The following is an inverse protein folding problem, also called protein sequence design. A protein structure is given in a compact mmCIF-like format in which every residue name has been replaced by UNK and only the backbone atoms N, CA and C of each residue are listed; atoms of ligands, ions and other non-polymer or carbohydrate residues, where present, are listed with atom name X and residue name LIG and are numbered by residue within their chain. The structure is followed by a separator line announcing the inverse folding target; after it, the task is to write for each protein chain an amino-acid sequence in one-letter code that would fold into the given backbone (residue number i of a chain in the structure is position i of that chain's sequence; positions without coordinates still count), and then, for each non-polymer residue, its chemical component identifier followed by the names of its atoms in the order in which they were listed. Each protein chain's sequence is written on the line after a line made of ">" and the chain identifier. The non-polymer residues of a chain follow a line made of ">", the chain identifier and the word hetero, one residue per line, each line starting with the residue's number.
data_IF_822805686719
#
_entry.id   IF_822805686719
#
_cell.length_a   1.000
_cell.length_b   1.000
_cell.length_c   1.000
_cell.angle_alpha   90.00
_cell.angle_beta   90.00
_cell.angle_gamma   90.00
#
_symmetry.space_group_name_H-M   'P 1'
#
loop_
_entity.id
_entity.type
_entity.pdbx_description
1 polymer ?
#
# COMPACT_ATOMS: atom_id res chain seq x y z
N UNK A 1 8.70 9.17 0.33
CA UNK A 1 8.51 7.76 0.15
C UNK A 1 9.36 6.96 1.34
N UNK A 2 8.77 5.59 1.60
CA UNK A 2 9.30 5.33 2.51
C UNK A 2 9.76 3.86 2.36
N UNK A 3 11.22 3.19 2.66
CA UNK A 3 12.02 2.19 2.40
C UNK A 3 11.44 0.97 3.13
N UNK A 4 11.14 0.06 2.50
CA UNK A 4 10.94 -1.31 2.89
C UNK A 4 11.55 -1.68 3.70
N UNK A 5 12.91 -1.90 3.42
CA UNK A 5 14.39 -1.85 4.15
C UNK A 5 13.92 -1.58 5.93
N UNK A 6 13.43 -0.68 6.37
CA UNK A 6 13.21 -0.52 7.74
C UNK A 6 12.37 -1.34 8.55
N UNK A 7 10.97 -2.29 7.58
CA UNK A 7 10.35 -3.44 8.23
C UNK A 7 11.25 -4.30 8.99
N UNK A 8 12.10 -4.31 7.30
CA UNK A 8 13.03 -5.78 7.38
C UNK A 8 13.96 -5.92 8.39
N UNK A 9 14.39 -4.76 9.37
CA UNK A 9 15.13 -4.58 10.28
C UNK A 9 14.12 -4.86 11.40
N UNK A 10 13.30 -4.37 11.42
CA UNK A 10 12.47 -4.42 12.61
C UNK A 10 11.44 -6.09 13.37
N UNK A 11 11.17 -6.90 11.65
CA UNK A 11 11.04 -7.97 12.00
C UNK A 11 12.40 -8.74 12.06
N UNK A 12 13.87 -8.83 11.63
CA UNK A 12 14.90 -9.18 12.13
C UNK A 12 15.13 -8.93 14.00
N UNK A 13 14.70 -8.16 14.27
CA UNK A 13 15.26 -7.46 15.54
C UNK A 13 13.98 -8.36 16.26
N UNK A 14 12.52 -8.15 16.28
CA UNK A 14 11.72 -9.04 16.72
C UNK A 14 11.85 -10.59 16.82
N UNK A 15 12.55 -11.18 15.50
CA UNK A 15 12.46 -12.76 15.20
C UNK A 15 13.63 -12.98 16.24
N UNK A 16 14.54 -12.45 16.76
CA UNK A 16 15.74 -12.10 17.46
C UNK A 16 15.47 -12.44 18.85
N UNK A 17 14.26 -11.96 19.61
CA UNK A 17 14.09 -12.09 20.91
C UNK A 17 14.14 -12.92 21.32
N UNK A 18 14.65 -12.90 22.93
CA UNK A 18 14.10 -14.30 23.39
C UNK A 18 12.84 -14.84 23.74
N UNK A 19 11.88 -13.88 24.07
CA UNK A 19 10.34 -14.18 24.26
C UNK A 19 9.70 -14.50 22.81
N UNK A 20 10.22 -14.54 21.90
CA UNK A 20 9.02 -14.77 20.64
C UNK A 20 10.06 -15.48 19.90
N UNK A 21 8.54 -16.69 19.41
CA UNK A 21 8.51 -17.73 18.49
C UNK A 21 8.94 -17.31 16.80
N UNK A 22 10.00 -17.09 16.36
CA UNK A 22 10.19 -16.72 15.05
C UNK A 22 9.33 -17.30 13.98
N UNK A 23 9.03 -18.52 14.42
CA UNK A 23 8.21 -19.01 13.49
C UNK A 23 6.55 -18.89 13.21
N UNK A 24 6.64 -18.09 14.10
CA UNK A 24 5.09 -17.23 14.12
C UNK A 24 4.81 -15.88 14.28
N UNK A 25 5.62 -15.45 13.34
CA UNK A 25 5.81 -13.51 13.58
C UNK A 25 3.86 -13.50 12.54
N UNK A 26 3.55 -12.54 12.88
CA UNK A 26 2.38 -11.69 12.24
C UNK A 26 2.40 -10.31 12.31
N UNK A 27 1.81 -9.76 11.57
CA UNK A 27 1.59 -8.27 10.80
C UNK A 27 0.03 -7.99 10.93
N UNK A 28 -0.67 -6.95 11.72
CA UNK A 28 -1.25 -6.20 11.46
C UNK A 28 -1.46 -4.53 11.13
N UNK A 29 -2.32 -4.21 9.89
CA UNK A 29 -2.50 -2.96 9.90
C UNK A 29 -4.22 -2.30 8.87
N UNK A 30 -4.25 -1.24 9.43
CA UNK A 30 -5.35 -0.68 9.17
C UNK A 30 -5.18 0.57 7.93
N UNK A 31 -6.36 0.79 6.91
CA UNK A 31 -6.12 1.26 5.73
C UNK A 31 -4.41 1.70 5.62
N UNK A 32 -3.81 2.59 5.13
CA UNK A 32 -2.63 2.29 4.16
C UNK A 32 -1.41 1.76 4.96
N UNK A 33 -2.21 1.50 6.62
CA UNK A 33 -1.17 0.14 7.13
C UNK A 33 -1.00 -1.68 6.97
N UNK A 34 -2.62 -1.52 6.18
CA UNK A 34 -3.19 -3.12 5.83
C UNK A 34 -2.90 -2.78 4.64
N UNK A 35 -2.33 -2.15 3.68
CA UNK A 35 -1.89 -1.87 2.11
C UNK A 35 -0.15 -2.38 2.35
N UNK A 36 0.39 -1.75 3.48
CA UNK A 36 1.86 -2.21 4.05
C UNK A 36 1.47 -3.25 4.42
N UNK A 37 0.86 -3.66 5.21
CA UNK A 37 1.05 -5.10 6.05
C UNK A 37 1.00 -6.44 4.60
N UNK A 38 0.19 -6.11 3.82
CA UNK A 38 0.36 -7.06 2.74
C UNK A 38 1.32 -6.85 2.11
N UNK A 39 2.05 -5.72 1.44
CA UNK A 39 3.24 -5.54 1.05
C UNK A 39 4.49 -6.93 1.54
N UNK A 40 4.00 -6.22 3.35
CA UNK A 40 5.40 -6.70 4.09
C UNK A 40 5.59 -8.25 3.99
N UNK A 41 4.08 -9.11 4.00
CA UNK A 41 4.08 -10.10 3.58
C UNK A 41 4.18 -11.25 2.40
N UNK A 42 4.19 -9.91 1.08
CA UNK A 42 4.55 -10.34 -0.09
C UNK A 42 5.91 -10.32 -0.25
N UNK A 43 6.90 -10.14 0.58
CA UNK A 43 8.18 -9.53 0.59
C UNK A 43 8.97 -10.47 1.75
N UNK A 44 8.49 -10.64 2.93
CA UNK A 44 9.09 -11.03 3.81
C UNK A 44 8.13 -12.63 4.13
N UNK A 45 9.31 -13.89 3.68
CA UNK A 45 8.63 -14.88 4.51
C UNK A 45 8.42 -15.09 6.03
N UNK A 46 9.39 -14.73 6.41
CA UNK A 46 9.17 -14.97 8.01
C UNK A 46 7.87 -14.50 8.67
N UNK A 47 6.95 -13.44 7.91
CA UNK A 47 5.29 -13.22 8.15
C UNK A 47 5.04 -14.61 7.67
N UNK A 48 4.02 -14.63 8.82
CA UNK A 48 3.47 -16.00 8.67
C UNK A 48 1.40 -15.98 8.37
N UNK A 49 1.23 -14.84 9.14
CA UNK A 49 -0.18 -14.02 9.22
C UNK A 49 0.58 -12.54 9.00
N UNK A 50 -1.12 -12.46 8.82
CA UNK A 50 -1.52 -11.20 7.98
C UNK A 50 -3.15 -10.91 9.04
N UNK A 51 -3.28 -9.37 9.64
CA UNK A 51 -4.36 -9.30 9.44
C UNK A 51 -5.01 -7.80 9.26
N UNK A 52 -5.63 -7.29 8.24
CA UNK A 52 -5.99 -6.40 7.49
C UNK A 52 -7.08 -5.89 7.97
N UNK A 53 -7.50 -4.19 8.48
CA UNK A 53 -8.20 -3.61 8.35
C UNK A 53 -8.31 -2.62 7.71
N UNK A 54 -9.72 -3.08 6.32
CA UNK A 54 -9.85 -2.18 5.09
C UNK A 54 -8.25 -2.02 5.05
N UNK A 55 -7.95 -3.39 4.48
CA UNK A 55 -6.34 -3.22 3.56
C UNK A 55 -6.76 -2.75 2.25
N UNK A 56 -5.42 -2.76 1.34
CA UNK A 56 -5.92 -2.52 -0.25
C UNK A 56 -4.70 -3.83 -0.61
N UNK A 57 -4.91 -4.43 -1.52
CA UNK A 57 -4.07 -5.09 -2.84
C UNK A 57 -3.16 -4.28 -3.54
N UNK A 58 -4.07 -3.31 -3.66
CA UNK A 58 -3.11 -2.75 -4.78
C UNK A 58 -2.26 -1.20 -4.16
N UNK A 59 -0.90 -0.68 -4.48
CA UNK A 59 -0.57 -0.01 -3.86
C UNK A 59 -1.18 1.57 -4.24
N UNK A 60 -1.43 2.60 -3.66
CA UNK A 60 -2.45 3.75 -3.68
C UNK A 60 -0.83 4.58 -3.64
N UNK A 61 -1.07 6.19 -4.31
CA UNK A 61 -0.63 7.44 -3.70
C UNK A 61 -0.27 7.51 -2.60
N UNK A 62 0.81 7.89 -2.12
CA UNK A 62 1.53 8.63 -0.64
C UNK A 62 0.32 9.28 -0.15
N UNK A 63 0.34 9.74 1.06
CA UNK A 63 -0.65 10.64 2.16
C UNK A 63 0.50 11.11 1.99
N UNK A 64 0.20 12.91 1.25
CA UNK A 64 0.52 13.87 1.04
C UNK A 64 0.40 15.01 0.00
N UNK A 65 1.37 16.10 -0.22
CA UNK A 65 1.00 17.10 -1.19
C UNK A 65 1.82 16.80 -2.59
N UNK A 66 1.10 17.55 -3.44
CA UNK A 66 1.77 17.30 -5.02
C UNK A 66 3.01 17.34 -5.37
N UNK A 67 3.89 16.42 -5.92
CA UNK A 67 3.33 15.34 -7.05
C UNK A 67 3.42 14.20 -6.16
N UNK A 68 2.00 13.45 -6.72
CA UNK A 68 1.67 12.36 -6.21
C UNK A 68 2.55 10.76 -6.36
N UNK A 69 3.22 10.40 -5.76
CA UNK A 69 4.22 9.66 -5.67
C UNK A 69 3.35 7.90 -4.51
N UNK A 70 4.63 6.66 -5.15
CA UNK A 70 4.32 5.87 -3.95
C UNK A 70 4.83 6.26 -2.87
N UNK A 71 4.02 5.22 -1.80
CA UNK A 71 4.16 5.29 0.03
C UNK A 71 5.68 4.86 0.03
N UNK A 72 5.99 3.75 -1.03
CA UNK A 72 7.10 2.98 -0.75
C UNK A 72 7.95 2.24 -1.59
N UNK A 73 8.95 2.24 -1.16
CA UNK A 73 10.59 2.17 -2.05
C UNK A 73 10.80 0.61 -1.40
N UNK A 74 11.08 -0.05 -2.79
CA UNK A 74 12.06 -1.50 -2.42
C UNK A 74 12.95 -1.06 -3.08
N UNK A 75 14.33 -1.88 -2.50
CA UNK A 75 15.77 -1.82 -2.82
C UNK A 75 16.21 -0.80 -3.95
N UNK A 76 15.64 0.87 -2.95
CA UNK A 76 16.36 1.82 -3.67
C UNK A 76 14.87 2.07 -4.49
N UNK A 77 14.48 1.61 -5.22
CA UNK A 77 13.35 1.91 -6.43
C UNK A 77 11.85 2.01 -5.50
N UNK A 78 11.18 3.12 -5.95
CA UNK A 78 9.98 3.08 -6.18
C UNK A 78 9.11 2.18 -6.49
N UNK A 79 7.84 1.77 -5.88
CA UNK A 79 6.85 0.93 -6.10
C UNK A 79 6.24 1.28 -6.78
N UNK A 80 6.02 0.50 -7.95
CA UNK A 80 4.46 0.59 -8.78
C UNK A 80 3.48 1.04 -7.91
N UNK A 81 2.93 1.84 -8.25
CA UNK A 81 1.18 2.61 -7.66
C UNK A 81 0.25 2.47 -8.54
N UNK A 82 -0.90 2.17 -8.41
CA UNK A 82 -2.09 2.59 -8.86
C UNK A 82 -2.86 4.44 -8.89
N UNK A 83 -2.20 4.79 -9.96
CA UNK A 83 -2.86 6.49 -10.12
C UNK A 83 -3.13 6.56 -11.73
N UNK A 84 -3.90 7.53 -11.96
CA UNK A 84 -4.32 7.87 -13.50
C UNK A 84 -4.78 9.26 -13.74
N UNK A 85 -5.66 9.23 -14.67
CA UNK A 85 -6.87 10.29 -14.94
C UNK A 85 -7.85 9.34 -14.48
N UNK A 86 -8.92 10.37 -13.64
CA UNK A 86 -10.20 10.10 -13.45
C UNK A 86 -11.24 10.97 -14.07
N UNK A 87 -12.57 10.11 -14.79
CA UNK A 87 -13.23 10.92 -15.33
C UNK A 87 -14.10 12.49 -14.87
N UNK A 88 -14.48 13.76 -15.61
CA UNK A 88 -14.40 14.84 -15.04
C UNK A 88 -15.52 14.82 -13.98
N UNK A 89 -16.78 14.15 -14.13
CA UNK A 89 -17.64 13.55 -13.52
C UNK A 89 -17.38 13.48 -12.16
N UNK A 90 -16.56 12.49 -11.86
CA UNK A 90 -16.07 11.79 -10.61
C UNK A 90 -15.28 13.32 -9.91
N UNK A 91 -14.59 14.07 -10.52
CA UNK A 91 -14.08 15.08 -9.68
C UNK A 91 -15.07 16.23 -9.87
N UNK A 92 -16.47 16.38 -10.57
CA UNK A 92 -17.17 17.53 -10.28
C UNK A 92 -17.73 16.87 -8.90
N UNK A 93 -18.48 15.93 -8.64
CA UNK A 93 -19.36 14.49 -7.98
C UNK A 93 -18.42 15.07 -6.60
N UNK A 94 -17.34 14.58 -6.68
CA UNK A 94 -16.26 15.28 -5.20
C UNK A 94 -16.01 16.63 -4.80
N UNK A 95 -16.40 17.42 -5.82
CA UNK A 95 -15.78 18.96 -5.59
C UNK A 95 -17.60 19.69 -5.14
N UNK A 96 -18.46 19.10 -5.53
CA UNK A 96 -19.51 19.38 -5.15
C UNK A 96 -20.08 18.57 -3.63
N UNK A 97 -19.24 17.45 -3.28
CA UNK A 97 -19.69 17.18 -1.97
C UNK A 97 -18.77 17.89 -0.77
N UNK A 98 -17.66 17.79 -1.32
CA UNK A 98 -16.69 18.81 -0.45
C UNK A 98 -17.08 20.27 -0.12
N UNK A 99 -17.97 20.88 -1.13
CA UNK A 99 -18.69 22.40 -1.03
C UNK A 99 -19.92 21.62 -0.16
N UNK A 100 -20.58 20.98 -0.13
CA UNK A 100 -21.69 20.82 0.26
C UNK A 100 -22.06 20.38 0.89
N UNK A 101 -21.10 19.87 1.74
CA UNK A 101 -21.32 19.01 3.82
C UNK A 101 -21.81 17.25 3.06
N UNK A 102 -22.19 17.12 2.27
CA UNK A 102 -22.66 15.29 2.12
C UNK A 102 -21.72 14.42 1.74
N UNK A 103 -21.72 13.18 2.23
CA UNK A 103 -20.53 12.64 2.51
C UNK A 103 -19.68 12.23 1.20
N UNK A 104 -18.39 12.23 1.40
CA UNK A 104 -17.51 12.14 0.58
C UNK A 104 -17.09 10.70 0.78
N UNK A 105 -17.39 10.09 -1.17
CA UNK A 105 -16.73 9.16 -1.23
C UNK A 105 -15.72 8.62 -2.14
N UNK A 106 -15.05 8.38 -1.98
CA UNK A 106 -13.35 7.97 -2.79
C UNK A 106 -13.43 6.86 -3.88
N UNK A 107 -14.68 5.69 -3.44
CA UNK A 107 -14.72 4.85 -4.05
C UNK A 107 -14.46 4.81 -5.73
N UNK A 108 -15.14 5.65 -6.21
CA UNK A 108 -14.83 5.95 -7.35
C UNK A 108 -13.53 6.37 -8.08
N UNK A 109 -12.84 7.30 -7.47
CA UNK A 109 -11.34 7.53 -7.67
C UNK A 109 -10.87 6.35 -7.96
N UNK A 110 -10.53 5.46 -6.52
CA UNK A 110 -9.89 4.63 -6.14
C UNK A 110 -10.17 3.34 -7.25
N UNK A 111 -11.30 3.09 -7.62
CA UNK A 111 -11.79 2.15 -8.80
C UNK A 111 -10.79 3.06 -9.94
N UNK A 112 -11.12 4.08 -11.05
CA UNK A 112 -10.21 4.21 -12.10
C UNK A 112 -9.12 4.29 -11.82
N UNK A 113 -8.29 4.19 -10.53
CA UNK A 113 -6.90 4.23 -10.42
C UNK A 113 -6.20 2.84 -10.37
N UNK A 114 -7.55 1.98 -10.14
CA UNK A 114 -6.82 0.41 -10.25
C UNK A 114 -7.46 -0.23 -11.39
N UNK A 115 -8.12 0.29 -12.19
CA UNK A 115 -9.07 -0.20 -13.95
C UNK A 115 -7.51 0.65 -14.63
N UNK A 116 -7.72 1.53 -14.18
CA UNK A 116 -6.40 2.25 -15.17
C UNK A 116 -4.66 1.79 -15.03
N UNK A 117 -4.45 0.72 -14.45
CA UNK A 117 -3.25 0.00 -14.02
C UNK A 117 -3.06 -0.25 -15.52
N UNK A 118 -2.07 0.51 -15.99
CA UNK A 118 -1.12 0.33 -17.35
C UNK A 118 0.52 -0.35 -16.32
N UNK A 119 1.06 0.18 -15.25
CA UNK A 119 1.72 0.31 -14.30
C UNK A 119 1.63 -0.83 -13.60
N UNK A 120 0.42 -1.14 -12.67
CA UNK A 120 0.61 -1.61 -11.17
C UNK A 120 1.35 -2.98 -11.01
N UNK A 121 1.14 -4.04 -12.15
CA UNK A 121 1.38 -5.27 -12.02
C UNK A 121 3.35 -5.20 -12.13
N UNK A 122 3.68 -5.42 -11.06
CA UNK A 122 4.94 -5.72 -10.91
C UNK A 122 5.36 -6.79 -11.73
N UNK A 123 5.58 -6.58 -13.12
CA UNK A 123 5.80 -7.98 -14.53
C UNK A 123 7.41 -8.48 -13.87
N UNK A 124 8.04 -8.24 -12.50
CA UNK A 124 9.03 -9.09 -12.43
C UNK A 124 9.25 -9.02 -10.74
N UNK A 125 8.61 -9.92 -10.33
CA UNK A 125 8.71 -10.17 -8.80
C UNK A 125 9.43 -11.82 -8.81
N UNK A 126 10.02 -12.04 -9.72
CA UNK A 126 10.43 -13.63 -10.50
C UNK A 126 11.35 -13.40 -10.59
N UNK A 127 12.06 -12.57 -10.82
CA UNK A 127 13.68 -12.19 -10.40
C UNK A 127 14.27 -13.12 -9.11
N UNK A 128 13.82 -14.39 -9.09
CA UNK A 128 14.61 -15.34 -7.92
C UNK A 128 16.24 -15.02 -7.48
N UNK A 129 16.35 -14.78 -5.61
CA UNK A 129 17.43 -14.74 -5.28
C UNK A 129 18.49 -14.22 -5.52
#
# INVERSE_FOLDING_TARGET
>A
MYPIRLYGKAINWLSGHPNVDSAKLAVLGTSKGGELALLLASIFPAIKAVVGYVPSGIIYPGLGPTPVASSWQYKGQSLPFAYGEVPQEVMTELNQAMNTGVPISWRKTYLYWAEGEKQAESRDCSRKY
#
